data_IF_312909609398
#
_entry.id   IF_312909609398
#
_cell.length_a   1.000
_cell.length_b   1.000
_cell.length_c   1.000
_cell.angle_alpha   90.00
_cell.angle_beta   90.00
_cell.angle_gamma   90.00
#
_symmetry.space_group_name_H-M   'P 1'
#
loop_
_entity.id
_entity.type
_entity.pdbx_description
1 polymer ?
#
# COMPACT_ATOMS: atom_id res chain seq x y z
N UNK A 1 7.12 -4.02 -36.58
CA UNK A 1 6.89 -3.13 -35.76
C UNK A 1 5.28 -3.74 -35.27
N UNK A 2 5.72 -4.68 -33.98
CA UNK A 2 4.37 -5.46 -33.72
C UNK A 2 3.90 -4.26 -32.77
N UNK A 3 2.31 -4.00 -33.14
CA UNK A 3 1.66 -2.63 -32.25
C UNK A 3 1.18 -3.06 -30.96
N UNK A 4 1.27 -2.09 -29.58
CA UNK A 4 0.91 -2.61 -28.66
C UNK A 4 -0.79 -3.04 -28.11
N UNK A 5 -1.20 -2.72 -29.55
CA UNK A 5 -2.41 -3.57 -29.68
C UNK A 5 -2.58 -4.84 -29.75
N UNK A 6 -1.70 -5.47 -30.53
CA UNK A 6 -1.15 -7.02 -30.87
C UNK A 6 -1.00 -7.78 -29.24
N UNK A 7 0.31 -7.10 -28.58
CA UNK A 7 0.52 -7.56 -27.37
C UNK A 7 -0.43 -7.56 -26.15
N UNK A 8 -1.74 -6.48 -26.54
CA UNK A 8 -2.62 -6.56 -25.33
C UNK A 8 -3.48 -7.97 -26.15
N UNK A 9 -4.27 -7.92 -27.14
CA UNK A 9 -4.48 -9.12 -27.43
C UNK A 9 -4.40 -10.68 -27.37
N UNK A 10 -2.99 -10.59 -26.96
CA UNK A 10 -2.41 -12.11 -26.40
C UNK A 10 -2.80 -12.33 -24.89
N UNK A 11 -2.82 -11.48 -23.77
CA UNK A 11 -2.51 -11.68 -22.23
C UNK A 11 -3.49 -10.93 -21.22
N UNK A 12 -4.93 -10.36 -22.64
CA UNK A 12 -5.72 -9.92 -21.90
C UNK A 12 -5.58 -8.93 -21.06
N UNK A 13 -6.40 -7.70 -20.67
CA UNK A 13 -6.47 -6.54 -19.62
C UNK A 13 -5.44 -7.12 -18.33
N UNK A 14 -4.57 -6.02 -17.09
CA UNK A 14 -4.75 -6.38 -16.11
C UNK A 14 -5.81 -6.73 -15.16
N UNK A 15 -6.67 -5.57 -15.32
CA UNK A 15 -8.61 -6.41 -14.51
C UNK A 15 -8.74 -7.81 -14.88
N UNK A 16 -8.61 -7.69 -16.02
CA UNK A 16 -8.90 -9.05 -16.24
C UNK A 16 -7.98 -10.92 -15.59
N UNK A 17 -6.72 -10.64 -16.04
CA UNK A 17 -6.04 -11.37 -14.96
C UNK A 17 -6.18 -11.43 -13.45
N UNK A 18 -6.49 -10.18 -12.93
CA UNK A 18 -7.03 -10.10 -11.50
C UNK A 18 -7.92 -10.68 -11.22
N UNK A 19 -9.32 -10.63 -11.80
CA UNK A 19 -10.42 -11.15 -12.16
C UNK A 19 -10.37 -12.04 -12.00
N UNK A 20 -9.75 -13.22 -12.42
CA UNK A 20 -9.64 -14.40 -13.13
C UNK A 20 -8.62 -15.22 -11.42
N UNK A 21 -8.04 -14.67 -10.91
CA UNK A 21 -7.21 -15.01 -9.31
C UNK A 21 -8.05 -14.36 -8.59
N UNK A 22 -8.70 -13.82 -8.65
CA UNK A 22 -9.94 -13.66 -7.21
C UNK A 22 -10.94 -14.71 -7.62
N UNK A 23 -11.57 -15.06 -9.12
CA UNK A 23 -12.47 -15.85 -8.94
C UNK A 23 -11.96 -17.19 -8.78
N UNK A 24 -10.97 -17.74 -8.18
CA UNK A 24 -10.54 -18.60 -8.22
C UNK A 24 -10.54 -18.92 -6.37
N UNK A 25 -10.60 -17.60 -5.74
CA UNK A 25 -10.77 -17.57 -4.10
C UNK A 25 -12.25 -18.32 -3.68
N UNK A 26 -12.27 -18.47 -2.13
CA UNK A 26 -13.25 -18.61 -1.63
C UNK A 26 -13.63 -17.50 -0.98
N UNK A 27 -14.07 -16.29 -1.31
CA UNK A 27 -14.39 -14.62 -1.01
C UNK A 27 -15.58 -14.76 0.25
N UNK A 28 -15.99 -15.80 0.52
CA UNK A 28 -16.88 -15.87 1.46
C UNK A 28 -16.36 -16.14 2.92
N UNK A 29 -15.46 -16.94 2.83
CA UNK A 29 -14.55 -17.84 3.50
C UNK A 29 -13.52 -16.64 4.14
N UNK A 30 -12.69 -16.13 2.93
CA UNK A 30 -11.69 -14.67 3.34
C UNK A 30 -12.80 -13.66 4.26
N UNK A 31 -13.96 -13.39 3.74
CA UNK A 31 -14.59 -12.45 4.32
C UNK A 31 -14.78 -12.71 6.12
N UNK A 32 -15.26 -14.25 6.51
CA UNK A 32 -15.24 -14.60 7.77
C UNK A 32 -14.22 -14.42 8.35
N UNK A 33 -12.92 -14.88 7.67
CA UNK A 33 -11.35 -14.85 8.20
C UNK A 33 -11.29 -13.71 8.48
N UNK A 34 -11.28 -12.32 7.66
CA UNK A 34 -10.94 -11.20 7.82
C UNK A 34 -11.95 -10.71 9.37
N UNK A 35 -12.70 -10.73 9.27
CA UNK A 35 -13.60 -10.39 10.06
C UNK A 35 -13.44 -10.95 11.73
N UNK A 36 -13.09 -12.16 11.51
CA UNK A 36 -12.19 -13.14 12.99
C UNK A 36 -11.20 -12.74 13.49
N UNK A 37 -10.32 -12.24 12.17
CA UNK A 37 -8.87 -11.36 12.95
C UNK A 37 -8.95 -10.05 13.00
N UNK A 38 -10.13 -9.03 13.04
CA UNK A 38 -10.33 -7.88 13.50
C UNK A 38 -9.49 -7.22 12.48
N UNK A 39 -10.32 -7.36 11.57
CA UNK A 39 -9.98 -6.89 9.81
C UNK A 39 -8.88 -6.98 9.56
N UNK A 40 -8.31 -8.05 9.59
CA UNK A 40 -6.93 -8.70 9.24
C UNK A 40 -7.07 -9.86 8.53
N UNK A 41 -6.53 -9.94 7.14
CA UNK A 41 -5.98 -10.90 6.25
C UNK A 41 -4.70 -11.09 5.53
N UNK A 42 -4.06 -12.57 5.66
CA UNK A 42 -2.76 -12.63 4.61
C UNK A 42 -3.30 -13.63 3.92
N UNK A 43 -3.08 -13.59 2.52
CA UNK A 43 -2.43 -14.45 1.45
C UNK A 43 -1.52 -14.56 1.11
N UNK A 44 -0.50 -15.17 0.63
CA UNK A 44 1.00 -16.34 0.43
C UNK A 44 1.10 -15.79 -0.92
N UNK A 45 0.23 -16.40 -1.76
CA UNK A 45 -0.33 -16.20 -2.58
C UNK A 45 -1.39 -15.73 -3.73
N UNK A 46 -1.41 -14.39 -3.80
CA UNK A 46 -2.72 -13.85 -4.23
C UNK A 46 -2.03 -13.26 -5.52
N UNK A 47 -0.89 -12.53 -6.16
CA UNK A 47 -1.04 -12.00 -7.56
C UNK A 47 -1.01 -13.27 -8.72
N UNK A 48 -1.17 -13.09 -9.48
CA UNK A 48 -1.09 -13.69 -11.01
C UNK A 48 0.70 -13.52 -10.80
N UNK A 49 1.41 -14.66 -11.03
CA UNK A 49 3.04 -14.78 -11.22
C UNK A 49 3.62 -14.11 -12.42
N UNK A 50 3.29 -13.57 -13.62
CA UNK A 50 3.30 -12.40 -14.31
C UNK A 50 2.93 -11.18 -14.09
N UNK A 51 2.44 -10.96 -13.48
CA UNK A 51 2.07 -9.60 -12.80
C UNK A 51 2.93 -9.40 -11.51
N UNK A 52 3.30 -10.54 -10.87
CA UNK A 52 3.83 -10.12 -9.34
C UNK A 52 5.57 -9.97 -10.38
N UNK A 53 6.07 -10.88 -11.02
CA UNK A 53 7.05 -10.30 -11.52
C UNK A 53 7.30 -8.92 -12.26
N UNK A 54 6.09 -8.55 -12.72
CA UNK A 54 6.34 -7.34 -13.74
C UNK A 54 6.58 -6.28 -12.58
N UNK A 55 5.46 -6.46 -11.52
CA UNK A 55 5.71 -5.48 -10.29
C UNK A 55 6.91 -5.45 -9.87
N UNK A 56 7.57 -6.35 -9.62
CA UNK A 56 9.06 -6.59 -8.64
C UNK A 56 9.98 -5.71 -10.04
N UNK A 57 10.01 -5.81 -11.44
CA UNK A 57 10.99 -5.21 -12.64
C UNK A 57 10.19 -3.47 -12.39
N UNK A 58 9.24 -3.07 -12.04
CA UNK A 58 8.77 -1.76 -11.91
C UNK A 58 9.64 -0.93 -10.42
N UNK A 59 9.51 -2.21 -9.13
CA UNK A 59 10.35 -1.60 -8.16
C UNK A 59 11.90 -1.67 -8.34
N UNK A 60 12.65 -2.43 -9.33
CA UNK A 60 14.33 -2.54 -9.59
C UNK A 60 13.94 -1.08 -10.48
N UNK A 61 13.52 -1.06 -11.21
CA UNK A 61 13.93 0.03 -12.26
C UNK A 61 13.33 1.79 -11.55
N UNK A 62 12.62 1.85 -10.03
CA UNK A 62 12.32 2.69 -9.46
C UNK A 62 13.77 3.00 -8.12
N UNK A 63 14.82 2.27 -8.20
CA UNK A 63 15.84 1.95 -7.32
C UNK A 63 16.41 3.29 -7.29
N UNK A 64 16.80 3.93 -8.12
CA UNK A 64 17.47 5.33 -8.49
C UNK A 64 16.26 6.57 -8.06
N UNK A 65 15.07 6.21 -7.65
CA UNK A 65 14.55 7.34 -6.69
C UNK A 65 14.32 7.36 -5.77
N UNK A 66 14.59 6.05 -4.94
CA UNK A 66 14.42 5.81 -3.80
C UNK A 66 14.79 7.19 -2.90
N UNK A 67 13.72 7.81 -2.35
CA UNK A 67 14.14 8.82 -0.93
C UNK A 67 14.66 7.99 0.19
N UNK A 68 15.45 8.52 0.85
CA UNK A 68 15.58 7.33 2.21
C UNK A 68 15.51 8.16 3.06
N UNK A 69 14.80 7.59 4.24
CA UNK A 69 14.60 8.21 5.49
C UNK A 69 14.85 7.93 6.58
N UNK A 70 14.89 8.59 7.61
CA UNK A 70 15.46 7.97 9.03
C UNK A 70 14.76 8.91 9.78
N UNK A 71 14.06 8.16 11.00
CA UNK A 71 13.63 8.74 12.25
C UNK A 71 13.95 8.00 13.63
N UNK A 72 14.96 8.53 14.23
CA UNK A 72 15.82 7.74 15.34
C UNK A 72 14.46 7.47 15.89
N UNK A 73 14.67 5.69 16.16
CA UNK A 73 14.02 4.79 17.02
C UNK A 73 12.61 4.42 16.62
N UNK A 74 11.83 5.28 15.02
CA UNK A 74 10.82 4.76 14.77
C UNK A 74 11.16 3.92 13.16
N UNK A 75 12.09 4.72 12.63
CA UNK A 75 11.84 4.10 10.73
C UNK A 75 13.15 4.51 10.44
N UNK A 76 13.64 3.54 9.31
CA UNK A 76 14.94 3.74 8.67
C UNK A 76 14.18 2.91 7.16
N UNK A 77 14.61 3.95 6.00
CA UNK A 77 14.14 2.83 5.12
C UNK A 77 14.40 4.03 3.88
N UNK A 78 13.73 3.40 2.32
CA UNK A 78 13.82 3.73 1.79
C UNK A 78 12.32 4.06 1.00
N UNK A 79 12.19 4.75 0.49
CA UNK A 79 10.65 5.36 -0.59
C UNK A 79 10.34 5.73 -1.72
N UNK A 80 9.40 5.40 -2.39
CA UNK A 80 9.07 6.06 -3.72
C UNK A 80 7.71 6.19 -3.72
N UNK A 81 7.07 7.85 -3.87
CA UNK A 81 5.63 8.21 -3.60
C UNK A 81 5.36 8.06 -5.06
N UNK A 82 3.99 8.03 -4.95
CA UNK A 82 2.63 8.02 -5.70
C UNK A 82 3.43 8.66 -7.56
N UNK A 83 3.35 9.74 -6.74
CA UNK A 83 3.70 10.90 -8.48
C UNK A 83 5.08 10.32 -8.77
N UNK A 84 5.77 9.86 -8.56
CA UNK A 84 7.06 8.94 -9.29
C UNK A 84 6.96 7.85 -10.01
N UNK A 85 5.63 7.56 -9.27
CA UNK A 85 5.52 6.08 -9.61
C UNK A 85 4.24 6.48 -10.45
N UNK A 86 3.04 7.59 -10.68
CA UNK A 86 2.26 7.84 -11.46
C UNK A 86 3.22 7.86 -13.27
N UNK A 87 4.28 8.35 -13.20
CA UNK A 87 5.25 8.94 -13.77
C UNK A 87 6.21 7.85 -14.86
N UNK A 88 6.41 6.72 -13.98
CA UNK A 88 7.70 5.76 -14.10
C UNK A 88 7.25 4.04 -14.11
N UNK A 89 6.23 4.03 -13.50
CA UNK A 89 5.52 2.71 -13.45
C UNK A 89 3.74 2.82 -13.28
N UNK A 90 3.15 3.00 -14.83
CA UNK A 90 1.79 2.67 -14.61
C UNK A 90 1.34 2.03 -14.64
N UNK A 91 1.96 0.78 -14.26
CA UNK A 91 1.46 -0.72 -14.00
C UNK A 91 0.79 -0.84 -12.50
N UNK A 92 1.72 -0.04 -11.71
CA UNK A 92 1.12 0.07 -9.99
C UNK A 92 -0.12 0.71 -10.11
N UNK A 93 -0.59 2.15 -10.65
CA UNK A 93 -1.81 3.30 -10.29
C UNK A 93 -2.89 2.47 -11.73
N UNK A 94 -2.40 1.50 -12.07
CA UNK A 94 -3.83 0.89 -12.96
C UNK A 94 -4.13 -0.70 -12.04
N UNK A 95 -2.83 -1.27 -11.61
CA UNK A 95 -3.56 -2.42 -10.52
C UNK A 95 -4.17 -1.48 -9.38
N UNK A 96 -3.82 -0.31 -8.37
CA UNK A 96 -4.51 0.36 -7.80
C UNK A 96 -6.12 0.87 -7.99
N UNK A 97 -6.08 0.90 -9.34
CA UNK A 97 -7.78 1.43 -9.88
C UNK A 97 -8.29 -0.28 -10.65
N UNK A 98 -7.72 -1.38 -10.40
CA UNK A 98 -8.45 -2.57 -10.64
C UNK A 98 -9.77 -2.65 -9.62
N UNK A 99 -11.14 -2.86 -10.68
CA UNK A 99 -12.42 -2.86 -10.30
C UNK A 99 -12.00 -4.37 -9.57
N UNK A 100 -11.48 -5.07 -10.19
CA UNK A 100 -11.72 -6.83 -9.68
C UNK A 100 -11.00 -7.09 -8.18
N UNK A 101 -10.10 -5.95 -8.27
CA UNK A 101 -9.44 -5.70 -6.81
C UNK A 101 -10.31 -4.94 -5.74
N UNK A 102 -10.38 -4.03 -5.93
CA UNK A 102 -11.36 -3.03 -5.48
C UNK A 102 -12.47 -3.88 -4.46
N UNK A 103 -13.74 -4.39 -5.91
CA UNK A 103 -14.72 -5.58 -5.66
C UNK A 103 -14.23 -5.99 -4.69
N UNK A 104 -12.86 -7.23 -4.52
CA UNK A 104 -12.70 -8.20 -3.25
C UNK A 104 -12.74 -7.27 -2.30
N UNK A 105 -12.09 -6.34 -2.32
CA UNK A 105 -12.20 -6.04 -0.74
C UNK A 105 -13.03 -5.21 0.05
N UNK A 106 -14.34 -4.87 -1.23
CA UNK A 106 -15.45 -4.13 -0.64
C UNK A 106 -16.06 -5.71 -0.03
N UNK A 107 -15.83 -6.78 -1.06
CA UNK A 107 -16.36 -7.67 -0.21
C UNK A 107 -15.96 -8.57 1.29
N UNK A 108 -14.62 -8.07 1.40
CA UNK A 108 -14.64 -8.14 2.81
C UNK A 108 -14.48 -7.66 3.87
N UNK A 109 -14.70 -6.29 3.50
CA UNK A 109 -14.90 -5.15 4.66
C UNK A 109 -16.34 -5.34 4.94
N UNK A 110 -17.28 -5.46 3.85
CA UNK A 110 -18.90 -4.80 3.61
C UNK A 110 -18.78 -3.58 3.42
N UNK A 111 -18.05 -2.78 2.75
CA UNK A 111 -17.88 -1.26 3.10
C UNK A 111 -17.34 -1.01 1.75
N UNK A 112 -17.82 0.20 1.12
CA UNK A 112 -17.85 0.54 0.02
C UNK A 112 -16.21 1.44 -0.14
N UNK A 113 -15.40 1.25 -0.91
CA UNK A 113 -14.41 1.57 -1.22
C UNK A 113 -13.73 2.63 -2.33
N UNK A 114 -13.44 3.54 -1.45
CA UNK A 114 -12.99 5.19 -2.96
C UNK A 114 -11.10 5.32 -2.84
N UNK A 115 -10.48 5.30 -4.53
CA UNK A 115 -9.14 5.66 -3.56
C UNK A 115 -9.02 7.17 -3.07
N UNK A 116 -7.48 7.27 -2.12
CA UNK A 116 -7.76 8.13 -1.85
C UNK A 116 -7.82 9.31 -2.50
N UNK A 117 -7.82 10.84 -2.32
CA UNK A 117 -7.75 11.78 -2.80
C UNK A 117 -6.46 11.93 -4.09
N UNK A 118 -6.20 12.21 -5.00
CA UNK A 118 -5.10 12.53 -5.68
C UNK A 118 -3.96 13.38 -5.40
N UNK A 119 -4.36 14.10 -4.47
CA UNK A 119 -3.16 15.05 -3.83
C UNK A 119 -2.41 14.20 -2.52
N UNK A 120 -3.47 12.96 -2.32
CA UNK A 120 -3.14 12.22 -1.23
C UNK A 120 -0.72 11.34 -1.33
N UNK A 121 0.18 11.77 -1.36
CA UNK A 121 0.78 10.99 -1.48
C UNK A 121 1.21 9.66 -1.43
N UNK A 122 0.37 8.79 -0.05
CA UNK A 122 0.10 7.94 0.10
C UNK A 122 -1.01 6.69 -0.17
N UNK A 123 -1.55 7.30 -1.27
CA UNK A 123 -2.44 6.40 -1.75
C UNK A 123 -1.73 5.30 -2.15
N UNK A 124 -0.64 5.08 -2.89
CA UNK A 124 0.19 4.55 -3.32
C UNK A 124 1.26 4.97 -2.71
N UNK A 125 2.40 3.96 -2.69
CA UNK A 125 4.10 3.83 -2.21
C UNK A 125 4.93 2.93 -2.17
N UNK A 126 5.90 2.63 -2.84
CA UNK A 126 7.10 1.39 -2.63
C UNK A 126 7.80 1.70 -1.21
N UNK A 127 7.94 0.97 -0.24
CA UNK A 127 8.88 1.14 0.48
C UNK A 127 9.95 -0.03 0.55
N UNK A 128 10.95 0.46 0.48
CA UNK A 128 12.19 0.02 0.73
C UNK A 128 13.47 -0.21 1.64
N UNK A 129 13.38 -1.50 1.84
CA UNK A 129 14.60 -1.80 2.88
C UNK A 129 15.86 -2.56 1.96
N UNK A 130 16.80 -2.46 2.15
CA UNK A 130 17.77 -2.27 1.13
C UNK A 130 19.40 -2.19 1.82
N UNK A 131 19.07 -1.78 3.23
CA UNK A 131 20.43 -1.64 3.76
C UNK A 131 20.28 -2.73 5.42
N UNK A 132 21.56 -3.48 6.10
CA UNK A 132 21.44 -3.98 7.04
C UNK A 132 20.40 -2.79 8.21
N UNK A 133 19.43 -2.94 9.09
CA UNK A 133 18.60 -2.15 9.78
C UNK A 133 18.03 -1.66 9.64
N UNK A 134 17.65 -1.53 8.40
CA UNK A 134 15.94 -0.75 8.12
C UNK A 134 14.52 -1.80 8.51
N UNK A 135 13.98 -0.76 9.16
CA UNK A 135 12.96 -1.38 9.46
C UNK A 135 11.76 0.22 9.63
N UNK A 136 10.56 -0.80 10.10
CA UNK A 136 9.31 0.47 10.43
C UNK A 136 8.82 -0.10 12.08
N UNK A 137 9.29 0.99 12.93
CA UNK A 137 8.99 0.56 14.56
C UNK A 137 7.48 0.36 14.60
N UNK A 138 6.33 0.02 15.92
CA UNK A 138 5.42 -0.12 16.28
C UNK A 138 4.52 0.94 15.95
N UNK A 139 3.85 0.87 15.13
CA UNK A 139 2.46 1.81 14.81
C UNK A 139 1.03 1.41 14.27
N UNK A 140 0.33 2.22 14.19
CA UNK A 140 -0.98 2.45 13.13
C UNK A 140 -1.06 2.84 12.01
N UNK A 141 -1.86 2.83 11.22
CA UNK A 141 -1.57 3.52 9.90
C UNK A 141 -2.92 4.34 10.10
N UNK A 142 -3.08 5.12 11.28
CA UNK A 142 -4.04 5.90 11.55
C UNK A 142 -4.46 6.89 10.11
N UNK A 143 -6.08 6.88 10.38
CA UNK A 143 -6.78 7.72 9.13
C UNK A 143 -6.65 9.33 9.59
N UNK A 144 -6.52 10.06 9.20
CA UNK A 144 -6.89 11.70 8.52
C UNK A 144 -8.05 11.83 7.87
N UNK A 145 -8.93 11.02 7.08
CA UNK A 145 -10.03 10.95 6.85
C UNK A 145 -11.15 10.95 7.81
N UNK A 146 -12.52 11.27 6.91
CA UNK A 146 -13.81 11.40 8.29
C UNK A 146 -13.93 9.56 8.03
N UNK A 147 -13.93 8.79 7.47
CA UNK A 147 -13.70 7.62 7.39
C UNK A 147 -13.04 6.47 7.55
N UNK A 148 -13.15 5.33 7.46
CA UNK A 148 -12.19 4.69 8.13
C UNK A 148 -11.21 4.67 6.60
N UNK A 149 -9.63 3.88 7.05
CA UNK A 149 -8.86 3.68 5.90
C UNK A 149 -8.31 2.15 6.12
N UNK A 150 -7.82 1.46 5.04
CA UNK A 150 -7.84 0.02 4.96
C UNK A 150 -6.59 0.15 4.48
N UNK A 151 -5.54 -0.62 4.60
CA UNK A 151 -4.17 -0.84 4.22
C UNK A 151 -4.05 -1.99 3.23
N UNK A 152 -3.72 -1.66 1.92
CA UNK A 152 -3.28 -3.42 0.89
C UNK A 152 -1.86 -3.33 0.95
N UNK A 153 -1.09 -4.26 1.26
CA UNK A 153 0.05 -4.17 1.32
C UNK A 153 0.82 -5.77 0.61
N UNK A 154 1.24 -5.52 -0.72
CA UNK A 154 2.18 -6.38 -1.65
C UNK A 154 3.44 -6.61 -1.02
N UNK A 155 3.78 -8.07 -0.93
CA UNK A 155 5.15 -8.81 -1.18
C UNK A 155 5.92 -8.49 -2.88
N UNK A 156 6.76 -7.38 -3.29
CA UNK A 156 7.13 -7.20 -4.32
C UNK A 156 8.23 -7.92 -4.76
N UNK A 157 9.28 -7.52 -3.72
CA UNK A 157 10.49 -8.51 -3.61
C UNK A 157 10.70 -8.80 -1.93
N UNK A 158 10.81 -9.73 -2.15
CA UNK A 158 11.30 -10.36 -0.18
C UNK A 158 12.45 -12.00 -0.81
N UNK A 159 13.55 -11.41 -0.40
CA UNK A 159 14.95 -12.19 -0.14
C UNK A 159 15.08 -11.48 1.16
N UNK A 160 14.99 -12.02 2.17
CA UNK A 160 14.77 -11.30 3.97
C UNK A 160 14.55 -12.18 4.86
N UNK A 161 14.96 -12.14 5.69
CA UNK A 161 14.56 -12.49 7.16
C UNK A 161 14.07 -11.23 7.76
N UNK A 162 13.26 -10.26 7.29
CA UNK A 162 12.52 -8.80 7.63
C UNK A 162 10.75 -9.70 7.68
N UNK A 163 10.28 -9.64 8.55
CA UNK A 163 9.01 -10.25 9.02
C UNK A 163 7.95 -8.85 9.16
N UNK A 164 7.23 -8.61 8.72
CA UNK A 164 5.59 -7.92 9.30
C UNK A 164 5.51 -8.58 10.57
N UNK A 165 5.49 -8.10 11.85
CA UNK A 165 4.67 -8.24 13.54
C UNK A 165 3.52 -7.02 13.56
N UNK A 166 2.84 -8.49 13.45
CA UNK A 166 1.42 -7.34 14.11
C UNK A 166 0.83 -7.94 15.41
N UNK A 167 0.24 -7.36 16.02
CA UNK A 167 -1.25 -7.59 17.51
C UNK A 167 -2.59 -7.24 16.97
N UNK A 168 -3.43 -7.90 16.82
CA UNK A 168 -4.53 -8.02 16.85
C UNK A 168 -5.28 -7.52 18.12
N UNK A 169 -6.54 -7.12 17.77
CA UNK A 169 -7.40 -6.93 19.14
C UNK A 169 -6.90 -5.74 19.88
N UNK A 170 -5.83 -5.18 19.49
CA UNK A 170 -5.44 -3.74 20.53
C UNK A 170 -6.53 -2.85 20.89
N UNK A 171 -7.24 -2.53 20.41
CA UNK A 171 -8.65 -1.90 20.11
C UNK A 171 -9.34 -2.12 20.66
N UNK A 172 -9.31 -3.61 21.11
CA UNK A 172 -10.76 -4.17 21.67
C UNK A 172 -10.32 -4.37 23.40
N UNK A 173 -10.83 -3.96 24.61
CA UNK A 173 -10.65 -4.26 25.53
C UNK A 173 -11.21 -5.40 26.40
N UNK A 174 -12.24 -6.10 25.53
CA UNK A 174 -12.95 -7.25 26.12
C UNK A 174 -12.40 -8.45 25.77
N UNK A 175 -11.27 -8.02 24.32
CA UNK A 175 -10.54 -9.61 23.44
C UNK A 175 -9.18 -9.41 24.52
N UNK A 176 -8.23 -10.53 24.70
CA UNK A 176 -6.86 -9.98 24.77
C UNK A 176 -6.19 -9.98 23.38
N UNK A 177 -4.82 -9.19 23.26
CA UNK A 177 -4.01 -8.93 22.18
C UNK A 177 -3.55 -10.29 21.62
N UNK A 178 -3.58 -10.79 20.14
CA UNK A 178 -3.06 -11.82 19.59
C UNK A 178 -1.71 -11.51 19.00
N UNK A 179 -0.63 -11.11 19.10
CA UNK A 179 0.59 -11.29 18.52
C UNK A 179 0.47 -12.39 17.47
N UNK A 180 0.94 -11.65 16.18
CA UNK A 180 1.64 -12.42 14.77
C UNK A 180 2.68 -12.19 14.29
N UNK A 181 3.49 -12.87 13.09
CA UNK A 181 4.21 -12.69 12.39
C UNK A 181 3.96 -13.39 11.31
N UNK A 182 4.06 -12.32 10.19
CA UNK A 182 4.16 -12.76 8.58
C UNK A 182 5.46 -12.88 7.46
N UNK A 183 5.86 -13.40 6.61
CA UNK A 183 6.63 -13.21 5.79
C UNK A 183 5.93 -12.41 4.72
N UNK A 184 5.70 -11.30 4.08
CA UNK A 184 4.97 -11.30 3.18
C UNK A 184 5.68 -11.61 1.27
N UNK A 185 5.36 -12.96 1.66
CA UNK A 185 6.35 -13.36 0.26
C UNK A 185 6.03 -12.76 -1.22
N UNK A 186 6.56 -13.17 -2.32
CA UNK A 186 6.71 -12.41 -3.11
C UNK A 186 5.09 -12.67 -3.74
N UNK A 187 4.51 -11.69 -4.32
CA UNK A 187 3.03 -12.05 -4.91
C UNK A 187 1.92 -12.21 -4.16
N UNK A 188 2.40 -12.18 -2.38
CA UNK A 188 1.33 -11.98 -1.12
C UNK A 188 0.59 -10.67 -1.33
N UNK A 189 -0.18 -10.76 -0.07
CA UNK A 189 -0.94 -9.85 0.63
C UNK A 189 -0.53 -9.82 2.18
N UNK A 190 -1.19 -8.53 2.58
CA UNK A 190 -1.70 -8.66 4.06
C UNK A 190 -2.83 -7.10 3.86
N UNK A 191 -4.19 -7.64 4.20
CA UNK A 191 -5.05 -6.75 3.84
C UNK A 191 -5.83 -6.31 5.58
N UNK A 192 -5.28 -5.45 5.69
CA UNK A 192 -6.22 -4.68 7.45
C UNK A 192 -6.69 -3.30 7.05
N UNK A 193 -7.64 -3.22 8.76
CA UNK A 193 -7.99 -2.07 9.02
C UNK A 193 -6.62 -0.86 9.97
N UNK A 194 -6.48 0.04 9.00
CA UNK A 194 -5.28 0.93 9.43
C UNK A 194 -5.41 1.75 10.91
N UNK A 195 -6.70 1.49 11.75
CA UNK A 195 -6.64 1.83 12.42
C UNK A 195 -6.99 0.94 13.44
N UNK A 196 -6.99 -0.06 13.56
CA UNK A 196 -6.88 -1.58 14.37
C UNK A 196 -5.42 -1.95 14.10
N UNK A 197 -5.06 -2.07 13.37
CA UNK A 197 -4.02 -2.91 13.44
C UNK A 197 -2.45 -2.68 13.95
N UNK A 198 -1.95 -3.30 14.99
CA UNK A 198 -0.54 -2.38 15.43
C UNK A 198 0.04 -3.26 14.63
N UNK A 199 1.30 -2.67 14.08
CA UNK A 199 2.58 -3.40 13.44
C UNK A 199 3.46 -2.85 13.03
N UNK A 200 4.88 -3.78 12.92
CA UNK A 200 5.95 -3.40 12.51
C UNK A 200 6.62 -4.18 11.40
N UNK A 201 7.81 -3.24 10.81
CA UNK A 201 8.52 -4.51 9.57
C UNK A 201 10.10 -4.17 10.89
N UNK A 202 9.95 -6.19 10.91
CA UNK A 202 11.18 -5.94 11.68
C UNK A 202 12.46 -5.55 10.84
N UNK A 203 13.91 -5.50 11.55
CA UNK A 203 14.69 -5.05 11.00
C UNK A 203 15.51 -5.83 9.69
N UNK A 204 16.24 -5.20 8.72
CA UNK A 204 16.64 -5.86 7.59
C UNK A 204 18.15 -6.56 7.92
N UNK A 205 18.06 -7.54 7.02
CA UNK A 205 19.20 -8.56 7.47
C UNK A 205 20.80 -7.87 7.18
N UNK A 206 21.81 -8.84 6.96
CA UNK A 206 23.32 -8.34 5.79
C UNK A 206 22.87 -8.95 5.00
N UNK A 207 23.01 -8.75 3.54
CA UNK A 207 22.84 -8.56 2.10
C UNK A 207 21.48 -9.29 1.56
N UNK A 208 20.42 -8.28 2.92
CA UNK A 208 18.62 -8.42 2.13
C UNK A 208 18.32 -7.42 1.32
N UNK A 209 17.38 -7.99 1.09
CA UNK A 209 16.14 -6.83 0.32
C UNK A 209 15.00 -7.09 0.61
N UNK A 210 14.22 -6.36 0.65
CA UNK A 210 12.58 -6.18 1.00
C UNK A 210 11.68 -5.26 0.07
N UNK A 211 10.94 -5.31 -0.73
CA UNK A 211 9.72 -4.18 -0.86
C UNK A 211 8.95 -4.73 -1.06
N UNK A 212 7.78 -4.01 -0.45
CA UNK A 212 6.67 -4.12 -0.31
C UNK A 212 5.86 -3.00 -0.80
N UNK A 213 5.00 -2.77 -1.50
CA UNK A 213 3.63 -2.21 -2.38
C UNK A 213 2.62 -2.00 -1.44
N UNK A 214 2.42 -0.66 -0.79
CA UNK A 214 1.40 -0.18 -0.15
C UNK A 214 0.59 0.58 -0.82
N UNK A 215 -1.14 -0.28 -0.91
CA UNK A 215 -2.45 0.50 -1.79
C UNK A 215 -3.59 1.24 -0.21
N UNK A 216 -3.30 2.00 -0.48
CA UNK A 216 -4.85 3.19 0.76
C UNK A 216 -6.06 3.40 0.13
N UNK A 217 -7.06 2.50 0.74
CA UNK A 217 -8.30 3.09 0.21
C UNK A 217 -9.18 3.22 1.45
N UNK A 218 -10.34 4.61 1.10
CA UNK A 218 -11.04 4.90 2.35
C UNK A 218 -12.41 4.70 2.32
N UNK A 219 -13.01 4.69 2.99
CA UNK A 219 -15.14 4.96 3.01
C UNK A 219 -15.01 6.33 2.87
N UNK A 220 -14.55 7.16 3.02
CA UNK A 220 -14.59 8.81 3.11
C UNK A 220 -13.87 9.46 3.13
N UNK A 221 -13.79 9.84 1.56
CA UNK A 221 -12.21 10.92 1.51
C UNK A 221 -12.57 12.22 1.87
N UNK A 222 -13.24 12.41 2.67
CA UNK A 222 -13.45 13.85 3.28
C UNK A 222 -12.39 14.08 4.23
N UNK A 223 -11.55 15.35 4.59
CA UNK A 223 -10.78 15.41 5.70
C UNK A 223 -10.73 17.05 5.98
N UNK A 224 -10.76 17.27 7.47
CA UNK A 224 -11.17 18.67 7.91
C UNK A 224 -9.40 19.43 7.54
N UNK A 225 -9.36 20.69 7.08
CA UNK A 225 -7.81 21.34 6.90
C UNK A 225 -6.74 21.19 7.80
N UNK A 226 -7.25 21.40 9.45
CA UNK A 226 -6.11 20.94 9.75
C UNK A 226 -5.69 19.30 9.96
N UNK A 227 -6.21 18.69 9.50
CA UNK A 227 -5.92 17.27 9.30
C UNK A 227 -5.12 16.93 8.34
N UNK A 228 -5.81 17.63 7.40
CA UNK A 228 -4.79 18.04 6.05
C UNK A 228 -3.44 18.21 6.56
N UNK A 229 -2.95 19.36 6.81
CA UNK A 229 -1.66 19.77 7.65
C UNK A 229 -1.13 19.18 8.01
N UNK A 230 -1.56 18.77 9.37
CA UNK A 230 -0.61 17.30 10.10
C UNK A 230 -0.14 16.71 9.54
N UNK A 231 -1.31 15.81 8.15
CA UNK A 231 -0.85 14.58 7.57
C UNK A 231 0.44 15.08 6.86
N UNK A 232 0.08 16.30 6.47
CA UNK A 232 1.21 17.34 5.27
C UNK A 232 2.57 17.14 5.79
N UNK A 233 2.69 17.34 6.94
CA UNK A 233 3.35 17.80 7.76
C UNK A 233 4.43 16.43 8.36
N UNK A 234 3.54 15.44 8.79
CA UNK A 234 4.10 14.12 9.40
C UNK A 234 4.94 13.70 7.77
N UNK A 235 4.25 13.77 6.73
CA UNK A 235 4.48 13.15 5.24
C UNK A 235 6.17 13.61 4.84
N UNK A 236 6.14 15.21 5.06
CA UNK A 236 7.25 15.56 4.70
C UNK A 236 8.29 15.26 5.32
N UNK A 237 8.33 15.14 6.77
CA UNK A 237 9.31 14.90 7.99
C UNK A 237 9.89 13.40 7.78
N UNK A 238 8.71 12.10 8.08
CA UNK A 238 9.29 11.24 7.86
C UNK A 238 8.81 10.29 6.53
N UNK A 239 8.54 10.68 5.35
CA UNK A 239 8.25 9.93 4.12
C UNK A 239 9.23 10.03 2.94
N UNK A 240 8.86 11.10 2.46
CA UNK A 240 9.00 12.06 1.06
C UNK A 240 9.80 13.54 1.19
N UNK A 241 10.15 13.70 2.42
CA UNK A 241 10.45 14.94 1.68
C UNK A 241 10.10 16.13 1.49
N UNK A 242 10.40 17.40 2.37
CA UNK A 242 9.63 18.54 2.51
C UNK A 242 9.52 19.28 0.46
N UNK A 243 10.52 18.93 -0.20
CA UNK A 243 9.86 19.07 -2.13
C UNK A 243 9.25 18.33 -2.17
N UNK A 244 8.59 17.32 -2.42
CA UNK A 244 7.66 16.58 -2.73
C UNK A 244 6.18 16.51 -2.51
N UNK A 245 6.09 16.89 -0.93
CA UNK A 245 4.71 17.03 -0.09
C UNK A 245 4.06 18.66 -1.02
N UNK A 246 5.07 19.18 -0.69
CA UNK A 246 4.64 20.88 -1.39
C UNK A 246 4.41 21.14 -2.53
N UNK A 247 5.17 20.26 -3.46
CA UNK A 247 5.27 20.48 -5.06
C UNK A 247 3.64 20.93 -5.53
N UNK A 248 3.26 20.05 -5.08
CA UNK A 248 1.13 19.72 -5.57
C UNK A 248 0.57 21.34 -5.39
N UNK A 249 0.71 21.62 -3.83
CA UNK A 249 0.26 22.68 -3.22
C UNK A 249 -0.07 24.12 -4.25
N UNK A 250 1.14 24.12 -5.20
CA UNK A 250 1.30 25.30 -6.44
C UNK A 250 0.76 24.60 -7.75
N UNK A 251 0.41 23.60 -8.01
CA UNK A 251 -0.51 23.30 -9.26
C UNK A 251 -1.77 23.17 -9.16
N UNK A 252 -2.09 22.76 -7.50
CA UNK A 252 -3.90 22.78 -7.43
C UNK A 252 -4.04 24.14 -7.60
N UNK A 253 -3.28 25.05 -6.73
CA UNK A 253 -3.58 26.08 -6.62
C UNK A 253 -3.77 27.20 -8.09
N UNK A 254 -3.26 26.76 -9.06
CA UNK A 254 -3.31 27.36 -10.41
C UNK A 254 -3.92 26.60 -11.61
N UNK A 255 -5.20 25.67 -10.64
CA UNK A 255 -5.91 25.21 -11.65
C UNK A 255 -7.44 25.39 -11.07
N UNK A 256 -7.49 26.39 -10.03
CA UNK A 256 -8.99 27.21 -9.54
C UNK A 256 -9.44 28.11 -11.01
N UNK A 257 -10.57 27.54 -11.33
CA UNK A 257 -10.54 28.28 -12.58
C UNK A 257 -11.46 29.95 -12.08
N UNK A 258 -10.72 31.05 -11.71
CA UNK A 258 -11.90 32.47 -11.01
C UNK A 258 -13.30 32.07 -12.19
N UNK A 259 -13.81 31.99 -11.03
CA UNK A 259 -15.50 32.25 -10.89
C UNK A 259 -15.93 33.85 -11.82
N UNK A 260 -16.60 33.87 -12.32
CA UNK A 260 -16.78 34.77 -12.64
C UNK A 260 -17.94 36.00 -11.85
#
# INVERSE_FOLDING_TARGET
>A
MITDIEARAVHGTLDEAVAARIGALDAARLRGEFARQDAFLYLDDFLPKDLAGRLADCARALLPDINRNYLPGHKQGGSVSRHTIDAKAPLIAELYRSKALVGLLETLTGDKLLPSPDDDPHAYALYYYTKPGDHIGWHYDTSYYDGRRYTLLFGVIDDSSSRLDYELHTRNPDVPDAPGSVQIAHGGIVFFDGDKLRHRVTPLGENEIRVSLTFEYVTDPGMRPWKRFVSNMKDAIAYFGFRQVFKQTRQTAARRPSRP
#
